data_IF_247774094324
#
_entry.id   IF_247774094324
#
_cell.length_a   1.000
_cell.length_b   1.000
_cell.length_c   1.000
_cell.angle_alpha   90.00
_cell.angle_beta   90.00
_cell.angle_gamma   90.00
#
_symmetry.space_group_name_H-M   'P 1'
#
loop_
_entity.id
_entity.type
_entity.pdbx_description
1 polymer ?
#
# COMPACT_ATOMS: atom_id res chain seq x y z
N UNK A 1 51.89 -50.77 -2.53
CA UNK A 1 50.46 -49.89 -3.27
C UNK A 1 49.38 -50.63 -2.70
N UNK A 2 48.56 -49.79 -2.32
CA UNK A 2 47.31 -49.75 -1.18
C UNK A 2 47.09 -49.40 0.07
N UNK A 3 48.15 -48.86 0.37
CA UNK A 3 47.80 -47.53 1.63
C UNK A 3 47.68 -46.05 1.64
N UNK A 4 47.09 -46.00 0.10
CA UNK A 4 47.42 -44.09 0.26
C UNK A 4 45.49 -44.11 -0.26
N UNK A 5 44.41 -44.92 0.34
CA UNK A 5 42.98 -44.78 -0.18
C UNK A 5 41.87 -44.73 1.16
N UNK A 6 42.46 -44.57 1.77
CA UNK A 6 41.71 -44.34 3.15
C UNK A 6 42.09 -43.13 4.39
N UNK A 7 42.88 -42.16 3.35
CA UNK A 7 43.41 -40.99 4.52
C UNK A 7 42.97 -39.73 3.75
N UNK A 8 41.72 -39.72 2.71
CA UNK A 8 41.54 -38.82 2.16
C UNK A 8 39.79 -38.30 2.93
N UNK A 9 39.29 -39.36 3.33
CA UNK A 9 37.75 -39.49 4.13
C UNK A 9 37.63 -38.80 5.46
N UNK A 10 38.83 -39.23 6.22
CA UNK A 10 38.67 -38.86 7.88
C UNK A 10 39.40 -36.82 8.19
N UNK A 11 40.17 -36.57 6.80
CA UNK A 11 40.28 -35.43 7.25
C UNK A 11 38.92 -34.21 7.06
N UNK A 12 37.89 -34.68 6.41
CA UNK A 12 36.46 -34.16 6.28
C UNK A 12 35.70 -34.17 7.65
N UNK A 13 35.98 -34.60 8.23
CA UNK A 13 35.10 -35.11 9.28
C UNK A 13 35.69 -34.29 10.65
N UNK A 14 37.31 -33.76 10.40
CA UNK A 14 37.57 -32.49 11.50
C UNK A 14 37.82 -30.96 11.58
N UNK A 15 36.79 -30.37 10.22
CA UNK A 15 37.08 -29.13 9.43
C UNK A 15 35.41 -28.52 10.33
N UNK A 16 34.80 -29.19 10.91
CA UNK A 16 33.04 -29.11 11.09
C UNK A 16 33.02 -29.06 12.80
N UNK A 17 34.25 -28.88 13.16
CA UNK A 17 34.76 -28.90 14.94
C UNK A 17 35.08 -27.38 15.23
N UNK A 18 35.39 -26.83 14.74
CA UNK A 18 36.00 -25.39 15.00
C UNK A 18 35.18 -23.95 14.55
N UNK A 19 33.90 -23.83 15.14
CA UNK A 19 33.23 -22.38 14.94
C UNK A 19 32.70 -22.48 16.35
N UNK A 20 33.34 -22.10 17.15
CA UNK A 20 32.07 -21.33 18.83
C UNK A 20 32.12 -19.97 18.58
N UNK A 21 30.81 -19.78 18.54
CA UNK A 21 30.61 -18.67 18.45
C UNK A 21 29.36 -18.46 18.43
N UNK A 22 28.00 -18.40 19.37
CA UNK A 22 26.67 -17.64 19.50
C UNK A 22 25.73 -18.25 19.00
N UNK A 23 25.40 -19.49 19.75
CA UNK A 23 23.72 -20.19 20.24
C UNK A 23 23.68 -18.76 21.15
N UNK A 24 22.61 -17.81 20.67
CA UNK A 24 21.62 -17.51 21.21
C UNK A 24 20.54 -16.20 20.35
N UNK A 25 19.65 -16.45 20.63
CA UNK A 25 18.33 -15.20 20.30
C UNK A 25 17.59 -15.58 18.73
N UNK A 26 16.20 -16.46 19.61
CA UNK A 26 15.14 -16.44 19.00
C UNK A 26 14.83 -14.53 18.13
N UNK A 27 14.47 -14.31 17.23
CA UNK A 27 13.12 -13.98 16.97
C UNK A 27 12.52 -13.77 15.94
N UNK A 28 12.04 -13.26 14.89
CA UNK A 28 11.21 -13.90 13.77
C UNK A 28 11.57 -13.34 12.29
N UNK A 29 10.89 -14.39 11.54
CA UNK A 29 11.12 -13.40 9.98
C UNK A 29 11.01 -11.92 10.06
N UNK A 30 12.02 -11.17 9.45
CA UNK A 30 11.38 -9.57 9.46
C UNK A 30 11.00 -9.67 7.54
N UNK A 31 9.97 -10.43 7.50
CA UNK A 31 9.29 -10.57 6.17
C UNK A 31 7.74 -10.18 5.90
N UNK A 32 7.33 -8.67 6.06
CA UNK A 32 6.42 -8.14 6.12
C UNK A 32 6.42 -6.66 6.34
N UNK A 33 6.65 -6.17 6.96
CA UNK A 33 7.23 -4.46 7.44
C UNK A 33 8.66 -4.19 6.97
N UNK A 34 8.40 -4.42 5.25
CA UNK A 34 9.19 -3.36 4.54
C UNK A 34 8.61 -2.14 4.49
N UNK A 35 8.82 -0.69 5.84
CA UNK A 35 9.23 0.43 5.33
C UNK A 35 7.72 0.84 4.50
N UNK A 36 7.03 0.92 5.67
CA UNK A 36 6.13 2.22 5.80
C UNK A 36 6.88 3.48 6.20
N UNK A 37 8.21 3.44 5.65
CA UNK A 37 8.69 5.06 6.00
C UNK A 37 7.83 5.95 5.65
N UNK A 38 7.76 6.59 6.96
CA UNK A 38 6.74 7.28 7.60
C UNK A 38 7.97 8.84 6.86
N UNK A 39 7.52 9.37 5.75
CA UNK A 39 8.42 10.68 5.73
C UNK A 39 6.70 11.42 6.05
N UNK A 40 6.94 11.26 7.64
CA UNK A 40 6.02 12.35 7.91
C UNK A 40 6.44 12.94 8.82
N UNK A 41 6.62 14.22 8.89
CA UNK A 41 7.02 15.46 9.54
C UNK A 41 7.41 16.78 8.49
N UNK A 42 8.16 16.90 7.97
CA UNK A 42 8.95 18.34 7.42
C UNK A 42 8.12 19.21 6.23
N UNK A 43 7.39 18.20 5.65
CA UNK A 43 6.61 19.00 4.00
C UNK A 43 5.14 18.37 4.01
N UNK A 44 3.79 18.36 5.10
CA UNK A 44 3.25 17.74 4.57
C UNK A 44 2.15 19.14 4.60
N UNK A 45 1.61 19.49 3.40
CA UNK A 45 1.28 20.45 2.89
C UNK A 45 -0.53 19.85 1.72
N UNK A 46 -1.16 19.25 2.33
CA UNK A 46 -2.59 19.28 1.88
C UNK A 46 -2.87 19.66 0.44
N UNK A 47 -2.57 20.68 0.60
CA UNK A 47 -2.85 21.29 -1.40
C UNK A 47 -1.75 21.07 -2.40
N UNK A 48 -0.45 20.59 -1.88
CA UNK A 48 0.45 19.85 -2.86
C UNK A 48 0.24 18.86 -2.93
N UNK A 49 -0.31 17.66 -2.05
CA UNK A 49 -0.52 16.14 -2.15
C UNK A 49 -1.97 16.15 -3.29
N UNK A 50 -2.81 16.98 -2.64
CA UNK A 50 -3.80 17.11 -4.18
C UNK A 50 -3.53 17.09 -5.39
N UNK A 51 -2.36 18.17 -5.53
CA UNK A 51 -2.33 18.74 -6.74
C UNK A 51 -1.53 17.30 -7.75
N UNK A 52 -0.49 17.04 -6.57
CA UNK A 52 0.62 15.69 -7.05
C UNK A 52 -0.76 14.87 -7.21
N UNK A 53 -1.89 14.45 -6.48
CA UNK A 53 -2.40 13.14 -7.05
C UNK A 53 -3.10 13.47 -7.88
N UNK A 54 -3.93 14.69 -8.35
CA UNK A 54 -4.32 15.16 -9.74
C UNK A 54 -3.44 14.50 -11.04
N UNK A 55 -1.95 15.38 -10.99
CA UNK A 55 -1.54 15.11 -11.84
C UNK A 55 -0.95 13.93 -12.47
N UNK A 56 -1.03 12.70 -11.03
CA UNK A 56 -0.73 11.43 -11.45
C UNK A 56 -1.68 10.88 -12.38
N UNK A 57 -3.30 11.46 -11.99
CA UNK A 57 -4.55 10.77 -12.60
C UNK A 57 -4.58 11.23 -13.96
N UNK A 58 -4.11 12.68 -14.12
CA UNK A 58 -4.28 13.04 -15.23
C UNK A 58 -3.23 12.37 -16.46
N UNK A 59 -1.75 12.10 -15.60
CA UNK A 59 -0.80 10.87 -16.29
C UNK A 59 -1.63 9.23 -16.51
N UNK A 60 -2.45 9.27 -15.96
CA UNK A 60 -2.85 7.48 -15.80
C UNK A 60 -1.96 6.92 -15.04
N UNK A 61 -1.34 7.42 -13.92
CA UNK A 61 -1.03 6.55 -12.58
C UNK A 61 -2.13 6.41 -12.00
N UNK A 62 -2.94 6.08 -12.09
CA UNK A 62 -4.75 5.77 -11.50
C UNK A 62 -4.53 5.37 -9.87
N UNK A 63 -3.52 4.23 -9.73
CA UNK A 63 -3.05 3.55 -7.85
C UNK A 63 -2.07 4.62 -7.56
N UNK A 64 -1.00 4.97 -7.57
CA UNK A 64 -0.61 6.02 -6.89
C UNK A 64 -1.74 7.29 -7.09
N UNK A 65 -2.29 7.96 -7.44
CA UNK A 65 -3.46 9.46 -7.51
C UNK A 65 -3.97 8.77 -6.22
N UNK A 66 -4.46 7.30 -7.13
CA UNK A 66 -5.79 6.96 -4.99
C UNK A 66 -4.99 6.87 -3.95
N UNK A 67 -3.67 6.38 -4.06
CA UNK A 67 -2.62 6.30 -2.70
C UNK A 67 -2.37 7.40 -1.79
N UNK A 68 -2.71 8.82 -2.44
CA UNK A 68 -2.20 10.01 -2.12
C UNK A 68 -3.55 10.86 -2.06
N UNK A 69 -4.65 10.12 -2.71
CA UNK A 69 -6.18 10.96 -2.16
C UNK A 69 -6.42 9.92 -0.74
N UNK A 70 -5.96 8.61 -0.59
CA UNK A 70 -6.29 8.22 0.68
C UNK A 70 -5.74 8.62 1.73
N UNK A 71 -4.68 9.09 1.59
CA UNK A 71 -3.76 9.30 2.40
C UNK A 71 -4.16 10.82 2.85
N UNK A 72 -4.52 11.49 2.14
CA UNK A 72 -5.32 13.09 2.36
C UNK A 72 -6.52 12.79 2.89
N UNK A 73 -7.54 11.91 2.96
CA UNK A 73 -8.07 11.57 3.64
C UNK A 73 -7.57 11.56 5.30
N UNK A 74 -6.56 10.49 5.48
CA UNK A 74 -6.51 10.11 6.72
C UNK A 74 -5.69 11.20 7.60
N UNK A 75 -4.88 12.01 6.37
CA UNK A 75 -3.94 12.84 7.32
C UNK A 75 -4.52 14.17 7.48
N UNK A 76 -5.51 14.55 6.39
CA UNK A 76 -5.89 15.52 6.55
C UNK A 76 -7.54 15.56 6.03
N UNK A 77 -8.07 15.23 7.03
CA UNK A 77 -9.82 14.87 6.86
C UNK A 77 -10.85 16.17 6.32
N UNK A 78 -9.99 17.21 7.35
CA UNK A 78 -10.97 18.60 6.77
C UNK A 78 -10.91 19.28 5.75
N UNK A 79 -9.55 18.44 4.77
CA UNK A 79 -9.10 19.29 3.62
C UNK A 79 -9.93 18.38 2.33
N UNK A 80 -10.98 19.92 1.87
CA UNK A 80 -12.20 19.22 0.86
C UNK A 80 -12.58 18.01 1.48
N UNK A 81 -13.08 17.18 1.92
CA UNK A 81 -13.57 15.87 1.91
C UNK A 81 -14.51 15.65 1.35
N UNK A 82 -15.54 16.05 0.39
CA UNK A 82 -16.30 16.24 -0.90
C UNK A 82 -15.46 15.96 -1.61
N UNK A 83 -14.69 16.97 -2.43
CA UNK A 83 -13.62 16.66 -3.38
C UNK A 83 -12.90 15.52 -2.88
N UNK A 84 -12.16 15.33 -2.11
CA UNK A 84 -11.44 13.69 -2.22
C UNK A 84 -11.58 12.59 -2.35
N UNK A 85 -13.37 12.15 -1.52
CA UNK A 85 -13.80 11.35 -1.59
C UNK A 85 -14.70 11.10 -3.23
N UNK A 86 -15.02 11.99 -3.91
CA UNK A 86 -15.35 11.69 -5.09
C UNK A 86 -14.34 10.69 -6.02
N UNK A 87 -13.07 11.57 -5.68
CA UNK A 87 -11.97 11.18 -6.88
C UNK A 87 -11.51 9.46 -6.35
N UNK A 88 -11.42 9.57 -4.93
CA UNK A 88 -11.84 8.32 -4.66
C UNK A 88 -12.53 7.17 -4.75
N UNK A 89 -13.90 7.26 -4.91
CA UNK A 89 -14.65 6.97 -5.73
C UNK A 89 -14.76 6.28 -6.83
N UNK A 90 -14.31 7.64 -8.19
CA UNK A 90 -13.59 7.80 -9.53
C UNK A 90 -13.14 7.06 -9.65
N UNK A 91 -11.71 6.79 -9.36
CA UNK A 91 -10.59 5.74 -9.16
C UNK A 91 -10.58 4.57 -9.44
N UNK A 92 -11.31 3.97 -7.89
CA UNK A 92 -11.43 2.83 -7.89
C UNK A 92 -12.48 2.36 -8.92
N UNK A 93 -13.50 2.64 -9.39
CA UNK A 93 -14.30 2.55 -10.27
C UNK A 93 -13.54 2.78 -12.04
N UNK A 94 -12.50 3.32 -12.42
CA UNK A 94 -11.69 3.45 -13.36
C UNK A 94 -10.55 2.65 -13.04
N UNK A 95 -10.15 2.26 -12.00
CA UNK A 95 -9.38 1.30 -11.87
C UNK A 95 -9.68 -0.40 -11.90
N UNK A 96 -11.22 -0.28 -11.85
CA UNK A 96 -11.55 -1.81 -12.00
C UNK A 96 -12.04 -2.78 -10.83
N UNK A 97 -11.92 -1.87 -9.50
CA UNK A 97 -11.90 -2.46 -8.44
C UNK A 97 -13.54 -1.87 -8.01
N UNK A 98 -14.63 -2.80 -8.93
CA UNK A 98 -15.91 -2.01 -8.70
C UNK A 98 -16.68 -2.55 -7.45
N UNK A 99 -16.30 -3.66 -6.46
CA UNK A 99 -16.28 -3.63 -5.11
C UNK A 99 -15.99 -2.64 -4.08
N UNK A 100 -14.75 -2.00 -4.07
CA UNK A 100 -14.26 -0.88 -3.81
C UNK A 100 -14.80 0.53 -4.19
N UNK A 101 -15.34 0.61 -5.28
CA UNK A 101 -16.16 1.70 -5.78
C UNK A 101 -17.49 1.98 -5.16
N UNK A 102 -18.10 0.59 -4.90
CA UNK A 102 -19.62 0.79 -4.09
C UNK A 102 -19.36 1.16 -2.72
N UNK A 103 -18.29 0.44 -2.44
CA UNK A 103 -18.68 0.67 -1.23
C UNK A 103 -17.99 2.41 -0.84
N UNK A 104 -17.10 3.02 -1.18
CA UNK A 104 -16.91 4.48 -1.56
C UNK A 104 -17.80 5.22 -2.17
N UNK A 105 -19.19 4.75 -2.97
CA UNK A 105 -19.93 5.71 -3.16
C UNK A 105 -20.99 5.62 -2.44
N UNK A 106 -21.63 3.89 -1.61
CA UNK A 106 -22.22 4.57 -0.53
C UNK A 106 -21.73 5.22 0.98
N UNK A 107 -20.57 5.35 1.31
CA UNK A 107 -20.19 6.13 2.08
C UNK A 107 -20.01 7.64 1.68
N UNK A 108 -19.67 7.95 0.36
CA UNK A 108 -20.30 9.46 0.01
C UNK A 108 -21.56 9.89 -0.11
N UNK A 109 -22.46 8.79 -0.59
CA UNK A 109 -23.72 9.37 -0.37
C UNK A 109 -24.25 9.96 0.77
N UNK A 110 -24.24 8.77 1.98
CA UNK A 110 -24.34 8.85 3.54
C UNK A 110 -23.98 9.81 4.21
N UNK A 111 -22.16 10.56 3.79
CA UNK A 111 -21.66 11.50 4.24
C UNK A 111 -22.22 12.69 3.36
N UNK A 112 -22.41 13.03 2.36
CA UNK A 112 -22.61 14.03 1.52
C UNK A 112 -24.31 13.82 1.21
N UNK A 113 -25.07 13.93 1.90
CA UNK A 113 -26.54 13.51 0.93
C UNK A 113 -27.22 15.22 0.18
N UNK A 114 -25.85 15.81 0.32
CA UNK A 114 -26.60 17.70 -0.18
C UNK A 114 -25.86 17.70 -1.39
N UNK A 115 -24.61 17.23 -1.59
CA UNK A 115 -23.83 16.92 -2.43
C UNK A 115 -24.50 17.26 -3.90
N UNK A 116 -24.22 17.95 -5.05
CA UNK A 116 -24.82 18.21 -6.43
C UNK A 116 -24.59 16.89 -6.77
N UNK A 117 -23.35 16.06 -6.79
CA UNK A 117 -23.13 15.22 -7.66
C UNK A 117 -23.97 13.58 -7.13
N UNK A 118 -24.62 13.79 -6.57
CA UNK A 118 -25.53 12.71 -5.35
C UNK A 118 -26.10 11.63 -5.83
N UNK A 119 -27.09 12.06 -7.11
CA UNK A 119 -27.93 11.41 -8.16
C UNK A 119 -26.89 10.97 -9.12
N UNK A 120 -26.04 11.88 -9.70
CA UNK A 120 -25.29 11.00 -10.62
C UNK A 120 -24.08 10.20 -10.00
N UNK A 121 -23.83 9.72 -8.58
CA UNK A 121 -23.55 8.37 -7.79
C UNK A 121 -24.20 7.60 -7.78
N UNK A 122 -25.36 7.86 -7.58
CA UNK A 122 -26.68 6.79 -7.59
C UNK A 122 -26.68 6.06 -8.70
N UNK A 123 -26.59 6.86 -9.82
CA UNK A 123 -27.07 6.27 -10.76
C UNK A 123 -25.79 5.39 -11.49
N UNK A 124 -24.49 6.08 -10.88
CA UNK A 124 -23.10 5.22 -11.58
C UNK A 124 -23.33 3.75 -10.07
N UNK A 125 -23.46 3.97 -9.25
CA UNK A 125 -23.90 2.34 -8.40
C UNK A 125 -24.77 1.39 -9.08
N UNK A 126 -26.38 1.76 -9.63
CA UNK A 126 -26.95 1.15 -10.26
C UNK A 126 -26.65 0.51 -11.48
N UNK A 127 -25.33 1.00 -11.93
CA UNK A 127 -25.57 0.58 -13.33
C UNK A 127 -24.30 -0.03 -12.91
N UNK A 128 -22.98 -0.38 -11.83
CA UNK A 128 -22.22 -1.32 -11.67
C UNK A 128 -22.91 -2.78 -10.61
N UNK A 129 -23.75 -2.50 -10.20
CA UNK A 129 -24.53 -3.55 -8.85
C UNK A 129 -25.29 -4.37 -10.61
#
# INVERSE_FOLDING_TARGET
MRRLLLLGFLAFLLVWASSPLMAQIQEGSPSGAQARETVQGENWDPQEVYRRARLLVDKGSLRQGLDLFLQLREQSPRYRPLAVQRHICQLYERIGDISKALEEYEGFIRRFPWARDRVQMLMRMAAMS
#
